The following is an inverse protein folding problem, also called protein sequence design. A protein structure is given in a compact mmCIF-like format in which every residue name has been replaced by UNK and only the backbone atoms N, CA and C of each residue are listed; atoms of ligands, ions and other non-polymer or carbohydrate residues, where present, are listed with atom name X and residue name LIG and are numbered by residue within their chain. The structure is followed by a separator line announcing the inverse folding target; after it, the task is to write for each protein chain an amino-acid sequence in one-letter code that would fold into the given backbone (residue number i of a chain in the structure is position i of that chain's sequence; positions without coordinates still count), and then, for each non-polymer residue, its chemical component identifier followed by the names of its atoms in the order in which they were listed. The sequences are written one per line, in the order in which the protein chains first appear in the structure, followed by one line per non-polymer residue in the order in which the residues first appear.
data_IF_178888948857
#
_entry.id   IF_178888948857
#
_cell.length_a   1.000
_cell.length_b   1.000
_cell.length_c   1.000
_cell.angle_alpha   90.00
_cell.angle_beta   90.00
_cell.angle_gamma   90.00
#
_symmetry.space_group_name_H-M   'P 1'
#
loop_
_entity.id
_entity.type
_entity.pdbx_description
1 polymer ?
#
# COMPACT_ATOMS: atom_id res chain seq x y z
N UNK A 1 -1.84 -21.33 -1.73
CA UNK A 1 -1.23 -21.01 -3.14
C UNK A 1 -2.50 -20.92 -4.23
N UNK A 2 -3.02 -19.75 -4.56
CA UNK A 2 -3.80 -19.83 -5.29
C UNK A 2 -3.15 -19.64 -6.72
N UNK A 3 -3.20 -20.79 -7.52
CA UNK A 3 -2.83 -21.48 -8.84
C UNK A 3 -3.34 -19.99 -10.45
N UNK A 4 -4.56 -19.40 -10.27
CA UNK A 4 -5.20 -18.44 -10.76
C UNK A 4 -4.39 -17.18 -10.72
N UNK A 5 -3.76 -16.61 -10.35
CA UNK A 5 -2.47 -15.58 -10.31
C UNK A 5 -1.23 -15.36 -11.51
N UNK A 6 -0.63 -17.11 -11.67
CA UNK A 6 0.34 -16.72 -12.26
C UNK A 6 0.31 -17.25 -13.87
N UNK A 7 -1.17 -17.51 -14.20
CA UNK A 7 -1.44 -17.59 -15.48
C UNK A 7 -2.06 -16.50 -16.42
N UNK A 8 -1.65 -15.27 -15.85
CA UNK A 8 -2.23 -13.56 -16.83
C UNK A 8 -1.59 -13.14 -17.35
N UNK A 9 -0.23 -13.78 -17.39
CA UNK A 9 0.92 -12.39 -18.35
C UNK A 9 1.72 -13.27 -18.78
N UNK A 10 1.46 -14.76 -19.79
CA UNK A 10 2.21 -14.73 -20.99
C UNK A 10 1.81 -14.97 -22.09
N UNK A 11 0.58 -14.53 -22.55
CA UNK A 11 -0.37 -14.60 -23.67
C UNK A 11 -0.25 -13.35 -24.22
N UNK A 12 0.57 -13.06 -24.94
CA UNK A 12 0.67 -11.89 -26.50
C UNK A 12 1.30 -11.53 -27.15
N UNK A 13 3.00 -12.66 -27.36
CA UNK A 13 4.02 -12.15 -28.27
C UNK A 13 3.87 -12.69 -29.49
N UNK A 14 2.63 -11.99 -30.06
CA UNK A 14 2.84 -12.15 -31.41
C UNK A 14 3.86 -11.73 -32.23
N UNK A 15 5.08 -12.14 -32.48
CA UNK A 15 5.98 -11.52 -33.43
C UNK A 15 5.23 -12.25 -34.47
N UNK A 16 4.77 -10.94 -35.37
CA UNK A 16 4.69 -11.26 -36.81
C UNK A 16 5.38 -10.36 -37.56
N UNK A 17 7.03 -10.63 -37.80
CA UNK A 17 7.58 -10.26 -38.68
C UNK A 17 7.64 -10.62 -40.06
N UNK A 18 6.52 -9.19 -40.83
CA UNK A 18 6.00 -10.02 -42.34
C UNK A 18 6.98 -9.09 -42.58
N UNK A 19 7.86 -9.33 -43.38
CA UNK A 19 8.44 -8.81 -44.76
C UNK A 19 7.65 -8.36 -45.79
N UNK A 20 7.01 -6.96 -45.92
CA UNK A 20 5.59 -6.48 -46.72
C UNK A 20 7.07 -5.84 -47.73
N UNK A 21 6.89 -6.77 -49.05
CA UNK A 21 7.31 -5.68 -50.82
C UNK A 21 6.56 -4.00 -50.23
N UNK A 22 6.90 -3.47 -50.69
CA UNK A 22 6.44 -1.80 -50.49
C UNK A 22 6.00 -1.36 -51.96
N UNK A 23 4.54 -2.10 -51.89
CA UNK A 23 3.83 -1.43 -53.30
C UNK A 23 3.52 0.09 -52.16
N UNK A 24 3.53 1.36 -53.49
CA UNK A 24 3.50 2.56 -52.84
C UNK A 24 2.21 2.91 -52.75
N UNK A 25 1.53 2.48 -51.32
CA UNK A 25 0.64 2.87 -50.47
C UNK A 25 0.58 4.59 -50.37
N UNK A 26 -0.74 5.22 -50.72
CA UNK A 26 -0.85 6.78 -50.57
C UNK A 26 -0.45 6.76 -49.27
N UNK A 27 0.55 8.15 -49.05
CA UNK A 27 1.25 8.34 -47.89
C UNK A 27 0.41 8.71 -46.52
N UNK A 28 -0.80 9.22 -46.91
CA UNK A 28 -1.79 9.28 -45.59
C UNK A 28 -2.06 7.78 -44.99
N UNK A 29 -2.27 6.94 -46.03
CA UNK A 29 -2.24 5.61 -45.08
C UNK A 29 -0.96 4.96 -44.47
N UNK A 30 -0.01 5.57 -44.68
CA UNK A 30 1.08 4.93 -44.10
C UNK A 30 1.40 5.97 -42.69
N UNK A 31 0.87 6.86 -42.71
CA UNK A 31 1.12 7.87 -41.55
C UNK A 31 0.17 7.52 -40.66
N UNK A 32 -1.40 7.36 -41.14
CA UNK A 32 -2.46 6.30 -40.30
C UNK A 32 -2.03 5.38 -39.51
N UNK A 33 -1.52 4.72 -40.02
CA UNK A 33 -0.91 3.33 -39.19
C UNK A 33 0.27 3.51 -38.18
N UNK A 34 1.28 4.46 -38.47
CA UNK A 34 2.28 5.15 -37.30
C UNK A 34 1.61 5.45 -36.32
N UNK A 35 0.63 6.25 -36.69
CA UNK A 35 -0.41 6.83 -35.49
C UNK A 35 -1.44 5.77 -34.63
N UNK A 36 -1.77 5.34 -35.38
CA UNK A 36 -2.79 4.00 -34.67
C UNK A 36 -1.81 3.29 -33.71
N UNK A 37 -0.44 2.99 -33.92
CA UNK A 37 0.61 2.42 -33.25
C UNK A 37 1.29 3.09 -32.00
N UNK A 38 0.90 4.23 -32.48
CA UNK A 38 1.44 4.99 -31.24
C UNK A 38 0.26 5.08 -30.30
N UNK A 39 -0.67 5.64 -30.36
CA UNK A 39 -2.20 5.50 -29.99
C UNK A 39 -2.10 4.36 -29.01
N UNK A 40 -1.74 3.08 -30.04
CA UNK A 40 -2.00 1.65 -28.97
C UNK A 40 -0.59 1.31 -27.84
N UNK A 41 0.40 2.02 -28.83
CA UNK A 41 1.70 2.08 -26.97
C UNK A 41 1.23 2.60 -26.17
N UNK A 42 0.33 4.35 -26.37
CA UNK A 42 0.19 4.87 -25.15
C UNK A 42 -0.83 4.59 -23.75
N UNK A 43 -1.73 3.52 -24.64
CA UNK A 43 -2.56 3.25 -24.12
C UNK A 43 -1.75 1.76 -22.82
N UNK A 44 -1.24 1.13 -23.60
CA UNK A 44 -0.20 -0.40 -23.02
C UNK A 44 0.76 0.73 -22.46
N UNK A 45 1.37 1.87 -22.09
CA UNK A 45 1.93 2.98 -21.44
C UNK A 45 1.35 2.90 -20.25
N UNK A 46 -0.04 3.61 -20.33
CA UNK A 46 -0.32 4.24 -18.93
C UNK A 46 -1.04 2.69 -18.45
N UNK A 47 -1.69 1.95 -18.94
CA UNK A 47 -1.84 0.63 -18.29
C UNK A 47 -0.64 -0.55 -17.55
N UNK A 48 0.24 -0.32 -17.86
CA UNK A 48 1.46 -1.02 -17.72
C UNK A 48 2.10 0.63 -16.18
N UNK A 49 1.73 1.68 -16.53
CA UNK A 49 2.39 2.83 -15.28
C UNK A 49 1.32 2.46 -14.28
N UNK A 50 0.00 2.55 -14.40
CA UNK A 50 -0.82 1.83 -13.46
C UNK A 50 -0.59 0.82 -12.65
N UNK A 51 -0.23 -0.33 -13.53
CA UNK A 51 0.13 -1.68 -12.73
C UNK A 51 1.45 -1.77 -11.91
N UNK A 52 2.26 -0.93 -12.59
CA UNK A 52 3.36 -0.17 -11.54
C UNK A 52 3.37 0.63 -10.35
N UNK A 53 2.62 1.52 -10.43
CA UNK A 53 2.31 2.27 -9.30
C UNK A 53 1.13 1.11 -8.41
N UNK A 54 0.46 0.46 -8.35
CA UNK A 54 -0.16 -0.31 -7.57
C UNK A 54 0.55 -1.70 -7.18
N UNK A 55 1.67 -1.63 -8.00
CA UNK A 55 2.32 -2.85 -7.19
C UNK A 55 3.97 -2.54 -6.01
N UNK A 56 3.81 -0.70 -6.82
CA UNK A 56 4.98 -0.33 -5.85
C UNK A 56 3.69 0.37 -4.18
N UNK A 57 2.90 0.52 -4.04
CA UNK A 57 2.00 0.66 -3.02
C UNK A 57 1.89 -0.48 -2.20
N UNK A 58 1.63 -2.04 -3.39
CA UNK A 58 1.56 -3.53 -2.77
C UNK A 58 3.08 -3.69 -2.07
N UNK A 59 4.10 -3.74 -2.11
CA UNK A 59 5.16 -2.92 -1.86
C UNK A 59 5.57 -2.46 -0.36
N UNK A 60 5.19 -1.14 -0.70
CA UNK A 60 5.35 -0.30 0.43
C UNK A 60 4.45 -1.20 1.76
N UNK A 61 3.45 -1.17 1.22
CA UNK A 61 2.15 -2.10 2.28
C UNK A 61 2.80 -3.13 3.37
N UNK A 62 3.96 -4.10 2.01
CA UNK A 62 4.23 -5.44 2.46
C UNK A 62 5.88 -4.63 3.35
N UNK A 63 6.37 -3.63 2.97
CA UNK A 63 7.63 -3.04 4.01
C UNK A 63 6.93 -2.38 5.33
N UNK A 64 5.91 -2.11 5.60
CA UNK A 64 5.13 -1.57 6.49
C UNK A 64 5.05 -3.31 7.59
N UNK A 65 4.92 -3.92 6.81
CA UNK A 65 4.32 -5.31 7.27
C UNK A 65 5.00 -6.04 8.66
N UNK A 66 6.46 -5.85 7.33
CA UNK A 66 8.10 -6.69 7.79
C UNK A 66 8.81 -5.67 8.91
N UNK A 67 7.94 -4.51 9.29
CA UNK A 67 8.64 -3.27 10.27
C UNK A 67 7.52 -3.36 11.43
N UNK A 68 6.56 -3.80 11.17
CA UNK A 68 5.75 -4.50 12.46
C UNK A 68 6.08 -5.68 13.18
N UNK A 69 6.43 -7.26 11.80
CA UNK A 69 6.75 -7.93 12.79
C UNK A 69 8.02 -8.08 13.15
N UNK A 70 8.60 -7.54 12.34
CA UNK A 70 10.46 -7.36 13.42
C UNK A 70 10.04 -6.38 14.76
N UNK A 71 9.34 -5.65 14.83
CA UNK A 71 8.83 -5.01 15.91
C UNK A 71 8.22 -6.19 17.33
N UNK A 72 7.67 -6.83 16.53
CA UNK A 72 7.23 -7.93 17.37
C UNK A 72 8.38 -9.11 17.91
N UNK A 73 9.26 -9.75 16.83
CA UNK A 73 9.95 -10.65 17.13
C UNK A 73 10.91 -9.47 18.18
N UNK A 74 11.75 -8.71 18.07
CA UNK A 74 12.11 -8.04 19.43
C UNK A 74 11.54 -8.20 20.32
N UNK A 75 10.16 -7.43 20.66
CA UNK A 75 9.45 -7.48 21.72
C UNK A 75 9.71 -9.11 22.75
N UNK A 76 9.18 -9.87 21.20
CA UNK A 76 8.88 -11.53 21.90
C UNK A 76 10.65 -11.64 22.20
N UNK A 77 11.57 -11.56 21.85
CA UNK A 77 12.84 -12.05 22.34
C UNK A 77 13.82 -11.61 23.29
N UNK A 78 12.87 -10.14 23.98
CA UNK A 78 13.17 -9.29 24.96
C UNK A 78 12.31 -10.04 26.56
N UNK A 79 11.03 -10.60 26.10
CA UNK A 79 10.12 -11.35 26.97
C UNK A 79 10.46 -12.44 27.54
N UNK A 80 11.18 -13.14 26.13
CA UNK A 80 11.89 -14.55 26.46
C UNK A 80 12.91 -14.37 27.20
N UNK A 81 13.71 -13.36 27.08
CA UNK A 81 15.03 -12.95 27.81
C UNK A 81 14.97 -12.81 29.07
N UNK A 82 13.70 -12.16 29.46
CA UNK A 82 12.89 -11.72 30.73
C UNK A 82 12.53 -12.86 31.69
N UNK A 83 11.66 -13.72 30.87
CA UNK A 83 11.11 -14.99 31.55
C UNK A 83 12.23 -15.55 31.76
N UNK A 84 12.96 -16.18 31.06
CA UNK A 84 14.42 -16.81 30.85
C UNK A 84 14.96 -16.70 32.66
N UNK A 85 15.42 -15.38 32.75
CA UNK A 85 15.57 -14.44 33.94
C UNK A 85 15.03 -15.11 35.07
N UNK A 86 13.29 -15.08 35.56
CA UNK A 86 12.59 -15.52 36.29
C UNK A 86 12.52 -16.59 36.28
N UNK A 87 12.95 -17.88 35.92
CA UNK A 87 13.41 -19.05 35.64
C UNK A 87 13.67 -19.60 36.27
N UNK A 88 14.80 -19.30 35.97
CA UNK A 88 16.25 -19.07 36.53
C UNK A 88 16.77 -18.66 38.14
N UNK A 89 15.83 -17.94 38.23
CA UNK A 89 15.58 -17.33 39.80
C UNK A 89 14.85 -18.23 40.50
N UNK A 90 14.00 -18.42 40.04
CA UNK A 90 12.58 -19.28 40.81
C UNK A 90 13.44 -20.78 41.19
N UNK A 91 14.32 -21.60 39.97
CA UNK A 91 14.97 -22.66 40.14
C UNK A 91 15.75 -22.41 41.41
N UNK A 92 16.37 -21.34 41.34
CA UNK A 92 17.18 -20.84 42.72
C UNK A 92 16.56 -20.87 44.08
N UNK A 93 15.75 -20.38 44.41
CA UNK A 93 14.76 -20.27 45.34
C UNK A 93 13.91 -20.86 46.11
N UNK A 94 13.89 -22.10 44.93
CA UNK A 94 13.50 -23.86 44.90
C UNK A 94 14.76 -24.59 45.91
N UNK A 95 15.54 -24.30 45.16
CA UNK A 95 16.80 -25.25 45.64
C UNK A 95 17.48 -25.08 46.80
N UNK A 96 16.83 -23.54 47.21
CA UNK A 96 17.57 -22.66 48.80
C UNK A 96 16.14 -23.15 49.27
N UNK A 97 14.72 -23.04 49.48
CA UNK A 97 14.08 -23.66 50.28
C UNK A 97 14.23 -25.00 50.38
N UNK A 98 14.07 -25.73 49.45
CA UNK A 98 14.65 -27.38 49.36
C UNK A 98 15.74 -27.87 50.71
N UNK A 99 16.67 -26.89 50.58
CA UNK A 99 17.75 -26.93 51.94
C UNK A 99 17.31 -26.22 52.98
N UNK A 100 16.32 -25.65 53.10
CA UNK A 100 16.61 -25.26 54.33
C UNK A 100 15.08 -25.39 55.35
N UNK A 101 14.14 -26.50 54.53
CA UNK A 101 13.17 -27.11 54.72
C UNK A 101 14.31 -28.71 55.43
N UNK A 102 15.33 -28.84 54.34
CA UNK A 102 16.03 -29.92 55.19
C UNK A 102 16.53 -29.67 56.74
N UNK A 103 17.33 -28.47 56.62
CA UNK A 103 17.97 -28.27 57.67
C UNK A 103 16.98 -28.10 58.95
N UNK A 104 16.08 -27.71 58.88
CA UNK A 104 14.93 -26.99 59.96
C UNK A 104 14.45 -28.40 60.03
N UNK A 105 14.02 -29.70 59.23
CA UNK A 105 13.70 -31.03 59.63
C UNK A 105 14.39 -31.55 60.30
N UNK A 106 15.81 -31.52 60.12
CA UNK A 106 17.29 -32.47 60.69
C UNK A 106 17.27 -31.45 62.30
N UNK A 107 17.64 -30.20 62.38
CA UNK A 107 16.77 -29.77 63.55
C UNK A 107 16.09 -30.22 64.36
N UNK A 108 14.81 -29.95 63.91
CA UNK A 108 13.35 -30.58 64.64
C UNK A 108 13.84 -32.03 64.94
N UNK A 109 14.13 -32.57 64.33
CA UNK A 109 14.32 -34.35 64.09
C UNK A 109 15.46 -34.34 65.49
N UNK A 110 16.41 -33.80 66.15
CA UNK A 110 17.42 -33.74 66.48
C UNK A 110 17.00 -32.86 68.36
N UNK A 111 16.21 -32.08 68.00
CA UNK A 111 15.06 -31.64 69.81
C UNK A 111 14.19 -32.73 69.92
N UNK A 112 13.30 -33.23 69.08
CA UNK A 112 12.81 -34.64 69.31
C UNK A 112 13.36 -35.60 69.68
N UNK A 113 14.52 -36.00 69.22
CA UNK A 113 15.33 -37.47 69.78
C UNK A 113 15.89 -36.55 70.98
N UNK A 114 16.38 -35.52 71.38
CA UNK A 114 16.96 -35.27 72.52
C UNK A 114 15.96 -35.25 73.90
N UNK A 115 14.15 -35.49 73.06
CA UNK A 115 13.64 -35.13 74.09
C UNK A 115 13.51 -36.83 74.37
N UNK A 116 13.58 -37.48 73.40
CA UNK A 116 13.23 -39.45 73.52
C UNK A 116 14.42 -40.15 74.56
N UNK A 117 15.46 -39.81 73.83
CA UNK A 117 17.00 -40.53 74.15
C UNK A 117 17.44 -40.22 75.29
N UNK A 118 17.39 -38.73 75.86
CA UNK A 118 18.10 -38.34 77.29
C UNK A 118 16.84 -38.77 78.25
N UNK A 119 16.91 -40.38 78.52
CA UNK A 119 16.01 -40.26 79.45
C UNK A 119 16.50 -39.75 80.52
N UNK A 120 15.14 -39.43 81.53
CA UNK A 120 15.66 -38.94 82.91
C UNK A 120 16.74 -37.89 83.02
N UNK A 121 16.66 -36.91 82.02
CA UNK A 121 18.22 -36.24 82.35
C UNK A 121 18.26 -34.68 82.01
N UNK A 122 17.28 -34.14 80.95
CA UNK A 122 17.30 -33.15 80.49
C UNK A 122 16.13 -31.79 80.60
N UNK A 123 15.30 -32.61 78.96
CA UNK A 123 13.82 -32.11 79.13
C UNK A 123 13.14 -32.63 79.92
N UNK A 124 12.85 -34.01 80.30
CA UNK A 124 12.05 -34.35 81.42
C UNK A 124 12.57 -33.91 82.75
N UNK A 125 14.34 -33.36 83.28
CA UNK A 125 14.48 -32.98 84.29
C UNK A 125 14.32 -31.89 84.24
N UNK A 126 14.50 -30.64 83.37
CA UNK A 126 13.45 -29.29 83.70
C UNK A 126 12.17 -29.70 84.07
N UNK A 127 11.66 -30.24 83.42
CA UNK A 127 9.93 -30.76 83.69
C UNK A 127 10.03 -30.95 85.10
N UNK A 128 10.60 -32.39 85.76
CA UNK A 128 10.38 -32.72 86.71
C UNK A 128 11.24 -31.67 88.06
N UNK A 129 12.65 -30.84 88.05
CA UNK A 129 12.73 -30.29 88.93
C UNK A 129 11.97 -28.96 89.03
N UNK A 130 10.75 -28.73 88.37
CA UNK A 130 9.30 -27.57 88.59
C UNK A 130 9.08 -27.66 89.90
N UNK A 131 9.41 -26.11 90.60
CA UNK A 131 8.97 -25.84 92.08
C UNK A 131 7.85 -25.60 91.99
N UNK A 132 7.12 -26.32 91.44
CA UNK A 132 5.29 -26.58 91.81
C UNK A 132 4.47 -26.91 90.46
N UNK A 133 2.94 -27.43 90.70
CA UNK A 133 2.31 -27.79 89.36
C UNK A 133 2.22 -26.10 88.48
N UNK A 134 2.24 -25.34 89.17
CA UNK A 134 2.21 -24.00 87.51
C UNK A 134 3.52 -23.77 87.30
N UNK A 135 4.51 -24.40 87.58
CA UNK A 135 6.32 -23.85 86.77
C UNK A 135 6.09 -25.17 85.68
N UNK A 136 5.63 -26.38 86.11
CA UNK A 136 5.41 -27.63 85.29
C UNK A 136 4.40 -27.56 84.14
N UNK A 137 3.33 -26.73 83.98
CA UNK A 137 2.32 -26.24 83.07
C UNK A 137 3.01 -25.30 82.06
N UNK A 138 4.18 -24.76 82.88
CA UNK A 138 4.65 -23.08 82.21
C UNK A 138 5.63 -24.15 81.12
N UNK A 139 6.41 -24.36 81.68
CA UNK A 139 7.59 -25.44 80.77
C UNK A 139 6.93 -26.33 79.63
N UNK A 140 6.21 -26.78 79.97
CA UNK A 140 4.91 -27.93 79.13
C UNK A 140 4.65 -27.25 77.96
N UNK A 141 3.95 -26.04 78.69
CA UNK A 141 3.57 -25.35 77.59
C UNK A 141 4.48 -24.56 76.59
N UNK A 142 5.55 -24.38 76.88
CA UNK A 142 6.63 -23.95 76.37
C UNK A 142 7.74 -24.92 75.67
N UNK A 143 7.63 -25.86 75.43
CA UNK A 143 7.91 -26.80 74.78
C UNK A 143 6.94 -26.81 73.41
N UNK A 144 5.74 -27.32 73.96
CA UNK A 144 4.58 -27.46 72.78
C UNK A 144 4.61 -26.28 71.91
N UNK A 145 4.51 -25.21 72.31
CA UNK A 145 4.74 -23.66 71.52
C UNK A 145 6.19 -24.06 70.73
N UNK A 146 7.16 -24.31 70.90
CA UNK A 146 8.58 -24.50 70.18
C UNK A 146 8.29 -25.23 69.44
N UNK A 147 7.49 -26.63 69.24
CA UNK A 147 7.47 -27.66 68.61
C UNK A 147 5.86 -26.89 68.00
N UNK A 148 5.30 -26.32 67.96
CA UNK A 148 4.53 -25.69 67.20
C UNK A 148 5.05 -25.00 66.08
N UNK A 149 5.95 -24.00 66.08
CA UNK A 149 6.79 -23.30 65.56
C UNK A 149 7.50 -23.72 64.40
N UNK A 150 8.58 -24.80 65.28
CA UNK A 150 8.87 -25.78 63.78
C UNK A 150 8.39 -26.37 63.21
N UNK A 151 6.91 -26.91 63.32
CA UNK A 151 5.73 -27.40 62.46
C UNK A 151 5.72 -26.44 61.64
N UNK A 152 5.16 -25.21 62.25
CA UNK A 152 4.88 -24.09 61.59
C UNK A 152 5.93 -23.52 60.22
N UNK A 153 7.20 -23.33 60.49
CA UNK A 153 8.08 -23.12 59.75
C UNK A 153 8.43 -24.08 58.99
N UNK A 154 8.60 -25.17 59.11
CA UNK A 154 8.74 -26.13 57.78
C UNK A 154 7.36 -26.38 57.15
N UNK A 155 6.33 -26.25 57.87
CA UNK A 155 4.93 -25.90 56.57
C UNK A 155 4.44 -24.40 56.31
N UNK A 156 5.16 -23.20 56.30
CA UNK A 156 5.58 -22.51 55.72
C UNK A 156 6.27 -22.20 54.92
N UNK A 157 7.36 -23.04 54.88
CA UNK A 157 8.72 -23.27 53.95
C UNK A 157 8.46 -23.97 52.68
N UNK A 158 7.85 -24.86 53.00
CA UNK A 158 7.13 -26.18 51.99
C UNK A 158 5.90 -25.09 51.41
N UNK A 159 4.65 -24.57 51.86
CA UNK A 159 4.24 -23.57 51.24
C UNK A 159 4.73 -22.65 49.88
N UNK A 160 5.94 -22.07 50.42
CA UNK A 160 6.67 -20.91 49.32
C UNK A 160 7.03 -22.14 48.82
N UNK A 161 8.13 -23.30 48.89
CA UNK A 161 8.37 -23.74 47.68
C UNK A 161 7.08 -24.23 46.84
N UNK A 162 6.02 -24.97 47.06
CA UNK A 162 5.12 -25.24 45.99
C UNK A 162 4.19 -23.83 45.25
N UNK A 163 4.69 -22.71 46.06
CA UNK A 163 4.11 -21.41 45.80
C UNK A 163 5.29 -21.29 44.50
N UNK A 164 6.64 -21.31 45.07
CA UNK A 164 7.31 -20.99 43.76
C UNK A 164 7.24 -22.27 42.45
N UNK A 165 7.25 -23.63 42.80
CA UNK A 165 6.97 -24.36 41.57
C UNK A 165 5.89 -24.08 40.72
N UNK A 166 5.05 -23.82 41.39
CA UNK A 166 3.64 -23.20 40.70
C UNK A 166 3.85 -21.92 39.79
N UNK A 167 4.53 -20.88 39.83
CA UNK A 167 5.00 -19.68 39.68
C UNK A 167 6.00 -20.21 38.47
N UNK A 168 7.03 -21.23 38.41
CA UNK A 168 7.97 -21.71 37.68
C UNK A 168 7.10 -22.76 36.66
N UNK A 169 6.47 -23.60 36.90
CA UNK A 169 5.14 -23.98 35.85
C UNK A 169 4.34 -23.17 35.25
N UNK A 170 4.05 -22.00 35.71
CA UNK A 170 3.52 -20.91 34.77
C UNK A 170 4.38 -19.86 33.64
N UNK A 171 5.47 -19.93 34.35
CA UNK A 171 6.52 -19.22 33.31
C UNK A 171 7.18 -20.12 32.23
N UNK A 172 7.41 -21.34 32.55
CA UNK A 172 7.80 -22.44 31.68
C UNK A 172 6.68 -22.31 30.73
N UNK A 173 5.46 -22.05 31.14
CA UNK A 173 4.30 -22.20 29.64
C UNK A 173 4.18 -20.95 29.36
N UNK A 174 4.19 -20.28 29.78
CA UNK A 174 4.47 -18.88 29.11
C UNK A 174 5.58 -18.50 28.37
N UNK A 175 7.14 -19.71 28.45
CA UNK A 175 7.94 -18.87 27.50
C UNK A 175 8.05 -19.92 26.39
N UNK A 176 7.02 -21.27 26.74
CA UNK A 176 7.02 -21.98 25.34
C UNK A 176 5.79 -21.17 24.67
N UNK A 177 4.72 -20.57 24.73
CA UNK A 177 4.03 -19.79 24.25
C UNK A 177 4.87 -18.90 23.65
N UNK A 178 5.95 -17.77 24.40
CA UNK A 178 6.46 -17.09 23.67
C UNK A 178 7.48 -17.48 22.42
N UNK A 179 7.89 -18.46 22.82
CA UNK A 179 9.15 -19.63 21.58
C UNK A 179 8.21 -19.64 20.39
N UNK A 180 6.85 -20.40 20.37
CA UNK A 180 5.71 -20.61 19.29
C UNK A 180 5.64 -19.01 18.44
N UNK A 181 5.36 -18.32 19.53
CA UNK A 181 5.15 -16.77 18.95
C UNK A 181 6.19 -16.02 18.21
N UNK A 182 7.11 -16.47 18.86
CA UNK A 182 8.44 -16.19 17.89
C UNK A 182 8.46 -16.62 16.53
N UNK A 183 8.75 -18.20 16.63
CA UNK A 183 8.63 -19.25 15.27
C UNK A 183 7.75 -18.78 14.54
N UNK A 184 6.15 -18.46 14.93
CA UNK A 184 5.02 -17.60 13.62
C UNK A 184 5.77 -16.61 13.25
N UNK A 185 5.94 -15.21 14.01
CA UNK A 185 6.40 -14.06 13.35
C UNK A 185 7.85 -14.47 12.54
N UNK A 186 8.54 -15.55 12.77
CA UNK A 186 9.73 -15.40 11.83
C UNK A 186 9.12 -16.32 10.52
N UNK A 187 8.53 -16.88 10.68
CA UNK A 187 7.91 -18.10 9.58
C UNK A 187 6.89 -16.90 8.55
N UNK A 188 6.15 -15.78 9.48
CA UNK A 188 5.62 -15.04 8.41
C UNK A 188 6.42 -13.80 7.64
N UNK A 189 7.56 -13.95 8.62
CA UNK A 189 8.88 -12.69 7.90
C UNK A 189 9.21 -12.91 6.76
N UNK A 190 9.34 -14.42 6.98
CA UNK A 190 10.14 -15.26 5.81
C UNK A 190 8.85 -14.91 4.26
N UNK A 191 7.98 -15.32 4.41
CA UNK A 191 6.74 -15.39 4.07
C UNK A 191 6.49 -14.43 3.30
N UNK A 192 5.96 -12.97 3.60
CA UNK A 192 6.24 -12.18 3.53
C UNK A 192 7.54 -11.29 2.22
N UNK A 193 8.89 -11.69 3.16
CA UNK A 193 10.14 -12.03 2.03
C UNK A 193 9.59 -12.21 1.05
N UNK A 194 9.21 -13.29 0.69
CA UNK A 194 9.44 -14.18 -0.27
C UNK A 194 8.75 -13.68 -1.56
N UNK A 195 7.15 -13.00 -1.20
CA UNK A 195 6.07 -12.62 -1.50
C UNK A 195 6.96 -10.92 -2.20
N UNK A 196 7.89 -10.20 -1.37
CA UNK A 196 8.43 -9.13 -1.86
C UNK A 196 9.23 -9.47 -3.23
N UNK A 197 10.01 -10.65 -2.77
CA UNK A 197 10.75 -10.59 -3.86
C UNK A 197 10.43 -10.61 -5.18
N UNK A 198 9.07 -11.62 -5.36
CA UNK A 198 8.59 -11.94 -6.70
C UNK A 198 7.77 -10.76 -6.78
N UNK A 199 7.09 -9.87 -6.15
CA UNK A 199 6.65 -8.67 -6.71
C UNK A 199 7.82 -7.66 -7.24
N UNK A 200 9.09 -7.47 -6.96
CA UNK A 200 10.52 -6.79 -6.96
C UNK A 200 10.91 -7.15 -8.11
N UNK A 201 10.61 -8.35 -8.66
CA UNK A 201 10.54 -9.01 -9.88
C UNK A 201 9.87 -8.27 -11.09
N UNK A 202 8.45 -8.59 -10.78
CA UNK A 202 7.48 -7.79 -11.68
C UNK A 202 7.12 -7.07 -12.29
N UNK A 203 8.45 -6.00 -10.69
CA UNK A 203 8.32 -4.46 -10.82
C UNK A 203 9.20 -4.13 -11.63
N UNK A 204 10.16 -4.84 -11.66
CA UNK A 204 11.26 -4.74 -12.68
C UNK A 204 11.14 -5.02 -14.24
N UNK A 205 10.35 -6.05 -14.20
CA UNK A 205 9.54 -6.55 -15.74
C UNK A 205 8.85 -5.18 -16.43
N UNK A 206 7.91 -4.79 -15.47
CA UNK A 206 6.54 -3.49 -15.48
C UNK A 206 7.76 -2.13 -16.45
N UNK A 207 8.83 -1.59 -15.55
CA UNK A 207 9.76 -0.47 -15.69
C UNK A 207 10.30 -1.30 -16.99
N UNK A 208 10.89 -2.30 -17.15
CA UNK A 208 11.21 -2.46 -18.84
C UNK A 208 10.54 -2.35 -19.69
N UNK A 209 9.07 -3.04 -19.38
CA UNK A 209 8.42 -2.45 -20.41
C UNK A 209 7.79 -1.42 -21.02
N UNK A 210 7.61 -0.29 -19.62
CA UNK A 210 7.67 0.78 -20.14
C UNK A 210 8.33 1.41 -20.74
N UNK A 211 10.03 1.08 -20.74
CA UNK A 211 10.79 1.39 -21.57
C UNK A 211 10.87 1.37 -23.24
N UNK A 212 10.71 0.20 -22.76
CA UNK A 212 10.07 -0.69 -24.32
C UNK A 212 8.75 0.03 -25.04
N UNK A 213 7.56 0.86 -24.71
CA UNK A 213 6.22 1.06 -24.77
C UNK A 213 6.98 2.90 -25.50
N UNK A 214 7.77 3.50 -24.18
CA UNK A 214 8.70 4.83 -24.22
C UNK A 214 9.44 4.69 -25.61
N UNK A 215 10.16 4.20 -25.91
CA UNK A 215 11.08 3.93 -27.61
C UNK A 215 9.86 3.59 -28.61
N UNK A 216 9.05 2.45 -28.67
CA UNK A 216 8.06 2.30 -29.58
C UNK A 216 7.53 3.60 -30.13
N UNK A 217 6.88 4.89 -29.54
CA UNK A 217 6.40 6.26 -29.15
C UNK A 217 7.15 7.14 -29.63
N UNK A 218 8.39 6.74 -29.45
CA UNK A 218 9.84 8.11 -30.20
C UNK A 218 10.05 7.66 -31.32
N UNK A 219 10.05 5.89 -31.85
CA UNK A 219 10.36 5.40 -33.25
C UNK A 219 9.43 5.77 -33.76
N UNK A 220 8.07 5.50 -33.68
CA UNK A 220 6.81 5.23 -34.71
C UNK A 220 6.43 6.57 -34.79
N UNK A 221 6.98 8.06 -33.87
CA UNK A 221 7.31 9.57 -33.95
C UNK A 221 7.99 9.97 -35.22
N UNK A 222 9.22 9.52 -34.96
CA UNK A 222 10.20 9.97 -35.95
C UNK A 222 10.07 9.40 -36.94
N UNK A 223 9.53 8.01 -37.50
CA UNK A 223 9.03 7.80 -38.93
C UNK A 223 8.11 8.55 -39.42
N UNK A 224 6.73 9.57 -38.89
CA UNK A 224 6.00 10.33 -38.86
C UNK A 224 6.59 11.21 -39.50
N UNK A 225 7.72 11.51 -38.95
CA UNK A 225 8.50 13.31 -38.87
C UNK A 225 9.15 12.99 -39.70
N UNK A 226 9.83 11.86 -40.44
CA UNK A 226 10.72 11.72 -41.43
C UNK A 226 9.64 11.56 -42.53
N UNK A 227 8.34 11.01 -42.52
CA UNK A 227 7.57 10.99 -43.98
C UNK A 227 6.83 12.59 -43.72
N UNK A 228 6.74 13.18 -43.07
CA UNK A 228 6.39 14.66 -43.25
C UNK A 228 7.37 15.79 -44.03
N UNK A 229 8.45 14.85 -43.43
CA UNK A 229 9.88 15.90 -44.05
C UNK A 229 9.47 16.06 -45.41
N UNK A 230 9.54 14.60 -46.24
CA UNK A 230 9.46 14.08 -47.59
C UNK A 230 8.40 14.84 -48.20
N UNK A 231 7.53 14.83 -47.94
CA UNK A 231 5.78 15.42 -47.97
C UNK A 231 6.31 17.11 -48.38
N UNK A 232 6.87 17.36 -47.04
CA UNK A 232 7.22 18.86 -47.35
C UNK A 232 8.02 19.38 -48.96
N UNK A 233 9.19 19.05 -47.99
CA UNK A 233 9.50 18.86 -49.92
C UNK A 233 9.31 18.31 -51.22
N UNK A 234 8.11 17.92 -51.12
CA UNK A 234 7.50 17.91 -52.63
C UNK A 234 6.98 18.68 -52.83
N UNK A 235 5.74 19.10 -51.56
CA UNK A 235 5.01 20.30 -51.62
C UNK A 235 5.92 21.49 -52.02
N UNK A 236 6.64 22.06 -51.65
CA UNK A 236 7.13 22.97 -51.90
C UNK A 236 7.86 22.96 -53.52
N UNK A 237 7.91 22.35 -54.12
CA UNK A 237 8.12 22.21 -55.57
C UNK A 237 7.24 22.18 -56.75
N UNK A 238 6.03 22.42 -55.82
CA UNK A 238 5.18 22.47 -56.85
C UNK A 238 4.42 24.10 -56.85
N UNK A 239 3.67 24.01 -57.98
CA UNK A 239 3.43 25.60 -58.41
C UNK A 239 2.06 26.09 -57.43
N UNK A 240 1.77 27.08 -57.15
CA UNK A 240 0.56 27.70 -56.07
C UNK A 240 -0.18 28.19 -57.07
N UNK A 241 -1.43 28.00 -57.47
CA UNK A 241 -2.81 27.95 -57.44
C UNK A 241 -3.61 28.79 -56.91
N UNK A 242 -3.74 29.68 -57.14
CA UNK A 242 -4.73 30.96 -56.72
C UNK A 242 -6.17 30.88 -57.04
N UNK A 243 -6.78 30.61 -55.95
CA UNK A 243 -8.96 30.99 -56.38
C UNK A 243 -9.28 31.52 -54.86
N UNK A 244 -9.87 32.41 -55.48
CA UNK A 244 -10.71 33.65 -54.35
C UNK A 244 -11.92 33.52 -53.55
N UNK A 245 -11.81 33.90 -52.87
CA UNK A 245 -13.21 34.06 -51.14
C UNK A 245 -14.33 34.27 -51.71
N UNK A 246 -14.93 33.49 -50.26
CA UNK A 246 -16.45 33.78 -49.85
C UNK A 246 -17.02 33.48 -48.46
N UNK A 247 -17.10 34.28 -47.58
CA UNK A 247 -18.38 33.90 -46.27
C UNK A 247 -18.80 32.51 -45.39
N UNK A 248 -17.95 33.18 -44.37
CA UNK A 248 -18.11 31.99 -43.00
C UNK A 248 -19.15 31.80 -42.36
N UNK A 249 -19.95 31.05 -42.51
CA UNK A 249 -21.40 30.69 -41.31
C UNK A 249 -19.67 30.11 -40.34
N UNK A 250 -20.69 30.06 -39.14
CA UNK A 250 -19.70 28.85 -37.79
C UNK A 250 -19.90 27.55 -38.18
N UNK A 251 -19.17 27.56 -39.48
CA UNK A 251 -18.62 25.96 -39.33
C UNK A 251 -17.97 25.78 -38.65
N UNK A 252 -18.60 24.63 -37.97
CA UNK A 252 -17.38 23.89 -36.80
C UNK A 252 -16.11 23.52 -36.97
N UNK A 253 -15.60 23.67 -38.48
CA UNK A 253 -14.01 23.96 -38.65
C UNK A 253 -13.66 25.19 -38.01
N UNK A 254 -14.40 26.29 -38.16
CA UNK A 254 -14.05 27.71 -37.84
C UNK A 254 -13.87 27.79 -36.28
N UNK A 255 -14.82 27.05 -35.17
CA UNK A 255 -14.36 27.16 -33.74
C UNK A 255 -13.26 26.44 -33.63
N UNK A 256 -13.09 25.65 -34.25
CA UNK A 256 -11.88 24.38 -34.00
C UNK A 256 -10.37 24.85 -34.00
N UNK A 257 -10.28 25.92 -35.60
CA UNK A 257 -9.64 26.77 -36.09
C UNK A 257 -8.96 27.74 -35.12
N UNK A 258 -10.04 28.57 -34.92
CA UNK A 258 -9.97 29.41 -33.37
C UNK A 258 -9.39 28.98 -32.09
N UNK A 259 -9.76 28.07 -31.59
CA UNK A 259 -9.77 27.03 -30.27
C UNK A 259 -8.09 26.65 -30.94
N UNK A 260 -7.35 26.07 -31.61
CA UNK A 260 -6.23 25.72 -31.94
C UNK A 260 -5.04 27.49 -31.42
N UNK A 261 -5.53 28.63 -31.74
CA UNK A 261 -4.65 29.19 -31.56
C UNK A 261 -4.47 29.54 -30.07
N UNK A 262 -4.86 28.87 -29.50
CA UNK A 262 -4.59 28.39 -27.72
C UNK A 262 -3.99 26.97 -27.37
N UNK A 263 -3.50 26.71 -28.22
CA UNK A 263 -2.76 25.33 -28.14
C UNK A 263 -1.33 25.84 -27.43
N UNK A 264 -1.16 25.30 -26.49
CA UNK A 264 -0.04 25.19 -25.55
C UNK A 264 0.17 26.25 -24.04
N UNK A 265 -0.97 27.28 -24.31
CA UNK A 265 -1.57 28.10 -23.23
C UNK A 265 -1.78 27.35 -21.25
N UNK A 266 -1.09 27.62 -20.53
CA UNK A 266 -1.09 27.36 -19.11
C UNK A 266 -2.51 26.93 -18.52
N UNK A 267 -2.46 25.53 -17.74
CA UNK A 267 -3.87 25.34 -17.17
C UNK A 267 -3.24 26.14 -15.66
N UNK A 268 -4.94 27.00 -15.64
CA UNK A 268 -4.80 27.37 -14.00
C UNK A 268 -6.45 27.45 -13.66
N UNK A 269 -6.69 27.12 -12.46
CA UNK A 269 -7.60 26.76 -11.73
C UNK A 269 -8.47 28.42 -11.84
N UNK A 270 -10.03 28.52 -12.30
CA UNK A 270 -10.21 29.80 -11.90
C UNK A 270 -9.80 30.46 -14.02
N UNK A 271 -8.84 30.16 -14.39
CA UNK A 271 -8.83 30.93 -15.71
C UNK A 271 -9.48 31.31 -16.77
N UNK A 272 -9.66 32.25 -16.80
CA UNK A 272 -11.02 32.52 -18.36
C UNK A 272 -10.18 33.01 -19.41
N UNK A 273 -8.89 33.49 -19.70
CA UNK A 273 -8.13 33.99 -20.79
C UNK A 273 -7.97 35.04 -20.89
N UNK A 274 -7.01 35.35 -22.01
CA UNK A 274 -6.27 34.03 -23.02
C UNK A 274 -4.75 34.02 -22.24
N UNK A 275 -4.33 34.61 -21.32
CA UNK A 275 -3.00 33.90 -20.83
C UNK A 275 -2.78 32.66 -20.16
N UNK A 276 -3.89 32.59 -19.67
CA UNK A 276 -4.49 31.03 -18.46
C UNK A 276 -5.76 30.59 -18.95
N UNK A 277 -6.32 29.07 -18.71
CA UNK A 277 -7.22 29.06 -18.47
C UNK A 277 -7.27 27.90 -18.01
N UNK A 278 -8.84 27.57 -17.69
CA UNK A 278 -9.26 26.30 -16.90
C UNK A 278 -10.25 25.48 -17.96
N UNK A 279 -10.86 24.31 -17.79
CA UNK A 279 -11.50 23.65 -18.92
C UNK A 279 -12.66 23.93 -19.12
N UNK A 280 -13.60 25.00 -18.24
CA UNK A 280 -14.87 25.38 -18.56
C UNK A 280 -14.22 27.02 -19.06
N UNK A 281 -13.77 27.55 -18.43
CA UNK A 281 -12.66 29.43 -19.05
C UNK A 281 -12.02 29.06 -20.04
N UNK A 282 -12.24 27.93 -20.95
CA UNK A 282 -11.34 27.64 -22.37
C UNK A 282 -12.58 27.80 -23.29
N UNK A 283 -13.38 26.76 -23.15
CA UNK A 283 -14.52 26.87 -23.42
C UNK A 283 -15.28 28.19 -24.09
N UNK A 284 -15.14 28.63 -22.56
CA UNK A 284 -16.39 29.85 -22.53
C UNK A 284 -15.66 30.72 -23.47
N UNK A 285 -14.79 30.78 -23.69
CA UNK A 285 -13.83 32.02 -23.83
C UNK A 285 -13.80 31.87 -25.49
N UNK A 286 -13.69 30.48 -26.55
CA UNK A 286 -13.79 30.63 -27.44
C UNK A 286 -14.95 30.99 -27.94
N UNK A 287 -15.99 30.59 -27.33
CA UNK A 287 -17.13 30.46 -27.64
C UNK A 287 -17.93 31.70 -27.77
N UNK A 288 -17.24 33.00 -26.46
CA UNK A 288 -17.92 33.97 -26.86
C UNK A 288 -17.51 34.69 -27.45
N UNK A 289 -16.01 34.74 -28.45
CA UNK A 289 -15.49 34.86 -29.43
C UNK A 289 -16.81 35.18 -30.86
N UNK A 290 -17.41 34.02 -30.60
CA UNK A 290 -18.13 34.12 -31.29
C UNK A 290 -19.95 34.43 -31.30
N UNK A 291 -19.49 34.80 -30.05
CA UNK A 291 -21.11 35.80 -29.20
C UNK A 291 -21.82 34.53 -28.54
N UNK A 292 -21.11 33.35 -28.78
CA UNK A 292 -21.94 32.17 -27.65
C UNK A 292 -21.82 32.75 -25.98
N UNK A 293 -22.80 32.72 -25.65
CA UNK A 293 -22.49 33.06 -23.75
C UNK A 293 -22.92 31.60 -23.13
N UNK A 294 -21.29 30.94 -22.52
CA UNK A 294 -21.54 29.82 -21.35
C UNK A 294 -21.77 30.56 -20.53
N UNK A 295 -22.55 29.99 -19.10
CA UNK A 295 -22.32 29.64 -17.38
C UNK A 295 -20.78 29.04 -17.29
N UNK A 296 -20.47 29.91 -16.40
CA UNK A 296 -18.60 29.56 -15.58
C UNK A 296 -18.38 28.10 -15.45
N UNK A 297 -19.23 27.26 -15.17
CA UNK A 297 -19.00 25.86 -14.34
C UNK A 297 -19.09 25.07 -15.41
N UNK A 298 -18.90 24.07 -15.72
CA UNK A 298 -18.64 22.69 -16.68
C UNK A 298 -19.98 21.85 -16.86
N UNK A 299 -20.60 21.85 -15.38
CA UNK A 299 -21.78 21.26 -15.12
C UNK A 299 -23.38 21.92 -15.90
N UNK A 300 -22.94 23.28 -15.75
CA UNK A 300 -24.12 24.46 -16.37
C UNK A 300 -23.97 24.27 -17.65
N UNK A 301 -22.75 24.40 -18.01
CA UNK A 301 -22.22 23.88 -19.62
C UNK A 301 -22.67 22.63 -20.38
N UNK A 302 -22.78 21.84 -19.32
CA UNK A 302 -23.68 20.52 -20.24
C UNK A 302 -25.07 20.79 -20.32
N UNK A 303 -26.14 21.42 -19.84
CA UNK A 303 -27.46 22.01 -19.96
C UNK A 303 -27.39 23.26 -20.54
N UNK A 304 -26.71 23.67 -21.30
CA UNK A 304 -26.51 25.02 -21.82
C UNK A 304 -26.84 24.80 -23.53
N UNK A 305 -27.02 23.58 -24.00
CA UNK A 305 -27.32 23.59 -25.77
C UNK A 305 -27.88 22.19 -25.76
N UNK A 306 -27.97 22.04 -27.31
CA UNK A 306 -28.61 20.77 -27.49
C UNK A 306 -28.08 19.36 -27.40
N UNK A 307 -28.42 18.48 -26.74
CA UNK A 307 -27.74 17.16 -26.44
C UNK A 307 -27.38 16.60 -27.58
N UNK A 308 -25.97 15.97 -27.76
CA UNK A 308 -25.48 15.33 -28.81
C UNK A 308 -24.98 13.88 -28.61
N UNK A 309 -25.43 12.98 -29.23
CA UNK A 309 -25.00 11.43 -28.57
C UNK A 309 -23.73 11.22 -29.45
N UNK A 310 -23.03 10.60 -28.66
CA UNK A 310 -21.58 10.53 -29.42
C UNK A 310 -21.37 9.75 -30.69
N UNK A 311 -22.04 9.38 -31.56
CA UNK A 311 -21.63 8.96 -33.09
C UNK A 311 -21.97 9.98 -33.79
N UNK A 312 -22.96 11.04 -33.29
CA UNK A 312 -22.96 12.16 -34.06
C UNK A 312 -22.16 13.74 -33.83
N UNK A 313 -21.43 13.32 -33.31
CA UNK A 313 -20.05 14.40 -32.92
C UNK A 313 -20.12 15.00 -33.74
N UNK A 314 -19.77 16.53 -34.03
CA UNK A 314 -19.47 17.03 -34.74
C UNK A 314 -18.29 17.95 -34.24
N UNK A 315 -17.26 18.28 -35.20
CA UNK A 315 -16.29 19.28 -34.61
C UNK A 315 -16.95 20.73 -34.22
N UNK A 316 -16.23 21.03 -33.10
CA UNK A 316 -17.01 22.25 -32.32
C UNK A 316 -18.40 21.62 -31.29
N UNK A 317 -17.89 20.88 -31.15
CA UNK A 317 -19.50 19.70 -30.18
C UNK A 317 -18.91 20.13 -28.81
N UNK A 318 -19.34 20.65 -27.55
CA UNK A 318 -18.75 20.26 -26.35
C UNK A 318 -18.88 18.94 -25.64
N UNK A 319 -17.63 18.79 -25.10
CA UNK A 319 -17.48 17.24 -24.62
C UNK A 319 -17.53 17.06 -23.24
N UNK A 320 -17.90 16.34 -22.08
CA UNK A 320 -17.91 16.31 -20.96
C UNK A 320 -18.16 15.01 -20.00
N UNK A 321 -17.07 15.23 -19.02
CA UNK A 321 -16.64 14.24 -18.28
C UNK A 321 -16.72 14.48 -16.76
N UNK A 322 -17.32 12.81 -15.97
CA UNK A 322 -17.72 13.12 -14.71
C UNK A 322 -19.46 13.80 -14.40
N UNK A 323 -19.63 12.91 -13.68
CA UNK A 323 -21.26 13.39 -13.09
C UNK A 323 -21.38 13.80 -11.32
N UNK A 324 -21.41 14.48 -11.17
CA UNK A 324 -21.85 16.13 -11.95
C UNK A 324 -20.78 16.28 -13.21
N UNK A 325 -21.03 17.11 -14.11
CA UNK A 325 -19.36 17.19 -14.72
C UNK A 325 -18.41 18.06 -14.54
N UNK A 326 -17.38 17.83 -13.96
CA UNK A 326 -16.22 18.50 -14.07
C UNK A 326 -15.01 19.02 -14.65
N UNK A 327 -15.20 18.34 -15.67
CA UNK A 327 -14.07 18.68 -17.06
C UNK A 327 -15.09 18.72 -18.26
N UNK A 328 -14.73 19.57 -19.06
CA UNK A 328 -14.98 20.14 -20.50
C UNK A 328 -14.15 20.13 -21.08
N UNK A 329 -14.69 20.16 -22.52
CA UNK A 329 -13.67 20.01 -23.85
C UNK A 329 -14.34 20.68 -25.02
N UNK A 330 -13.48 20.62 -26.48
CA UNK A 330 -14.47 20.64 -27.99
C UNK A 330 -13.83 19.79 -28.54
N UNK A 331 -15.05 19.17 -29.01
CA UNK A 331 -14.86 17.99 -29.94
C UNK A 331 -13.57 18.77 -31.33
N UNK A 332 -12.84 18.22 -31.54
CA UNK A 332 -12.59 18.82 -32.59
C UNK A 332 -12.15 17.26 -34.12
N UNK A 333 -12.97 16.42 -33.98
CA UNK A 333 -12.99 15.33 -34.86
C UNK A 333 -11.90 13.94 -34.34
N UNK A 334 -12.44 12.85 -35.65
CA UNK A 334 -11.57 11.66 -35.06
C UNK A 334 -11.28 11.56 -33.96
N UNK A 335 -12.49 11.52 -33.20
CA UNK A 335 -12.29 10.83 -31.90
C UNK A 335 -11.72 11.71 -30.99
N UNK A 336 -11.06 12.57 -30.94
CA UNK A 336 -10.50 13.60 -30.22
C UNK A 336 -11.29 15.14 -29.57
N UNK A 337 -10.19 15.76 -28.77
CA UNK A 337 -11.33 16.95 -28.13
C UNK A 337 -10.20 18.18 -27.40
N UNK A 338 -10.57 19.08 -27.99
CA UNK A 338 -9.31 19.88 -27.55
C UNK A 338 -9.58 20.81 -25.86
N UNK A 339 -8.69 20.48 -25.08
CA UNK A 339 -9.29 21.20 -23.60
C UNK A 339 -7.94 21.80 -22.42
N UNK A 340 -8.13 22.48 -21.75
CA UNK A 340 -7.06 22.67 -20.41
C UNK A 340 -7.07 21.95 -19.78
N UNK A 341 -6.52 20.89 -19.39
CA UNK A 341 -6.65 19.41 -18.40
C UNK A 341 -6.39 20.06 -16.68
N UNK A 342 -5.31 20.38 -16.36
CA UNK A 342 -4.95 20.64 -14.85
C UNK A 342 -3.56 21.03 -15.09
N UNK A 343 -4.05 21.76 -13.88
CA UNK A 343 -2.44 22.40 -13.08
C UNK A 343 -1.03 21.58 -13.52
N UNK A 344 -0.26 22.53 -14.10
CA UNK A 344 0.54 21.70 -14.75
C UNK A 344 0.83 21.41 -15.99
N UNK A 345 -0.43 21.18 -16.66
CA UNK A 345 -0.49 21.22 -18.55
C UNK A 345 -0.49 22.32 -18.88
N UNK A 346 -1.07 22.34 -20.04
CA UNK A 346 -1.37 23.15 -21.30
C UNK A 346 -2.87 22.62 -21.88
N UNK A 347 -3.71 23.92 -22.78
CA UNK A 347 -4.39 23.62 -23.70
C UNK A 347 -3.63 22.94 -24.44
N UNK A 348 -4.78 21.57 -24.83
CA UNK A 348 -4.17 20.08 -25.46
C UNK A 348 -5.25 19.50 -26.58
N UNK A 349 -4.84 19.12 -27.17
CA UNK A 349 -5.44 17.94 -27.79
C UNK A 349 -5.49 16.65 -27.53
N UNK A 350 -6.31 16.02 -26.77
CA UNK A 350 -6.37 14.81 -26.44
C UNK A 350 -7.67 13.89 -26.92
N UNK A 351 -6.93 12.47 -27.17
CA UNK A 351 -7.83 11.38 -27.18
C UNK A 351 -9.20 11.75 -26.23
N UNK A 352 -10.85 11.10 -26.98
CA UNK A 352 -11.99 11.46 -26.04
C UNK A 352 -11.53 9.60 -25.75
N UNK A 353 -10.72 9.14 -25.19
CA UNK A 353 -11.18 7.99 -24.29
C UNK A 353 -11.11 7.59 -22.95
N UNK A 354 -11.48 8.51 -22.56
CA UNK A 354 -11.53 8.58 -21.22
C UNK A 354 -12.84 8.09 -20.18
N UNK A 355 -12.51 7.25 -19.75
CA UNK A 355 -13.65 6.25 -19.11
C UNK A 355 -14.27 7.13 -18.40
N UNK A 356 -14.96 8.40 -17.75
CA UNK A 356 -15.22 9.40 -17.65
C UNK A 356 -16.10 10.24 -18.18
N UNK A 357 -16.18 9.86 -19.78
CA UNK A 357 -16.88 10.62 -20.11
C UNK A 357 -18.71 10.74 -19.82
N UNK A 358 -19.27 11.72 -19.91
CA UNK A 358 -20.46 11.85 -19.49
C UNK A 358 -21.57 12.48 -20.61
N UNK A 359 -21.31 12.95 -21.91
CA UNK A 359 -22.09 13.26 -22.52
C UNK A 359 -21.04 14.69 -23.29
N UNK A 360 -22.04 15.23 -24.55
CA UNK A 360 -21.88 15.84 -25.02
C UNK A 360 -23.14 17.14 -25.75
N UNK A 361 -22.77 17.99 -25.82
CA UNK A 361 -24.04 19.42 -26.47
C UNK A 361 -23.33 20.29 -27.35
N UNK A 362 -24.09 20.42 -27.94
CA UNK A 362 -23.96 21.72 -29.12
C UNK A 362 -24.76 22.70 -29.29
N UNK A 363 -23.73 23.68 -29.33
CA UNK A 363 -23.89 24.82 -28.62
C UNK A 363 -24.19 25.87 -30.09
N UNK A 364 -24.57 26.87 -30.65
CA UNK A 364 -25.03 27.99 -31.58
C UNK A 364 -25.17 29.10 -31.34
#
# INVERSE_FOLDING_TARGET
MNKKVVSALVALGLIVSSNITVFAEPLSGSTANYQQRINESRNSLQDVKSKRQKLETDIEKMDNQIEEIMHKISQTKDKISSTKKEIKKAEKDIAKAEEDIKEEQELFNKRVRAMYMNGVGSYLDVIVESEGLSDLISKVDSIKRIMDMDKKIISDLNNKRQALEDKKQKLDTDNKKLLALQSENESKLSDINKKKREQDTLLAQLKSQERMYASRISENQAQIDAAMRQVNKIRDNVPKYVPSRGASSLSSDTVVAYASNFLGTPYQWGGNGPNTFDCSGFVKYVYGHFGVSLPRVASDQQGAGSPVSRDNLQPGDLVFFGSPAHHVGIYVGNNAYMHAPRTGDVVKISPLTRSDYSGATRVR
#
